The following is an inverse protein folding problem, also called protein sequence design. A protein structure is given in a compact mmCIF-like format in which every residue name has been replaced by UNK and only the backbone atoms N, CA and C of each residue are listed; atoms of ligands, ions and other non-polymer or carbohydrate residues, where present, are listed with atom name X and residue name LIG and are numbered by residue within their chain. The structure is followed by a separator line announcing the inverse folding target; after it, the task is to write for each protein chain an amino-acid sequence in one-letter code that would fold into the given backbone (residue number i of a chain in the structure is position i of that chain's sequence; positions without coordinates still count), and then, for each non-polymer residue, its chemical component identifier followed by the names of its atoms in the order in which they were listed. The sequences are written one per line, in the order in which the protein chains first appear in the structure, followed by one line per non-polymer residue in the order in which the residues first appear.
data_IF_093072088665
#
_entry.id   IF_093072088665
#
_cell.length_a   1.000
_cell.length_b   1.000
_cell.length_c   1.000
_cell.angle_alpha   90.00
_cell.angle_beta   90.00
_cell.angle_gamma   90.00
#
_symmetry.space_group_name_H-M   'P 1'
#
loop_
_entity.id
_entity.type
_entity.pdbx_description
1 polymer ?
#
# COMPACT_ATOMS: atom_id res chain seq x y z
N UNK A 1 66.76 -8.07 13.42
CA UNK A 1 65.94 -8.51 12.35
C UNK A 1 64.56 -8.64 12.18
N UNK A 2 64.18 -8.46 13.05
CA UNK A 2 62.72 -8.77 13.12
C UNK A 2 62.07 -7.50 12.33
N UNK A 3 62.24 -5.93 12.22
CA UNK A 3 61.91 -4.73 11.36
C UNK A 3 62.45 -4.95 9.65
N UNK A 4 63.62 -5.89 9.57
CA UNK A 4 63.77 -6.32 7.92
C UNK A 4 62.45 -7.29 7.29
N UNK A 5 62.34 -8.11 8.17
CA UNK A 5 61.05 -8.92 7.65
C UNK A 5 59.29 -8.61 7.48
N UNK A 6 59.52 -7.21 8.54
CA UNK A 6 58.14 -6.73 8.39
C UNK A 6 58.20 -5.90 6.91
N UNK A 7 59.20 -5.07 7.09
CA UNK A 7 59.32 -4.31 5.48
C UNK A 7 58.66 -5.04 4.11
N UNK A 8 59.69 -6.12 4.01
CA UNK A 8 59.24 -6.83 3.13
C UNK A 8 58.01 -7.81 2.95
N UNK A 9 57.42 -7.75 4.13
CA UNK A 9 55.79 -7.80 4.33
C UNK A 9 54.54 -7.28 3.58
N UNK A 10 55.08 -6.16 4.44
CA UNK A 10 53.82 -4.78 4.05
C UNK A 10 54.36 -4.45 2.50
N UNK A 11 55.55 -5.14 1.86
CA UNK A 11 55.90 -4.50 0.53
C UNK A 11 55.07 -5.28 -0.34
N UNK A 12 55.32 -6.64 -0.08
CA UNK A 12 54.77 -7.93 -0.70
C UNK A 12 53.14 -7.93 -0.67
N UNK A 13 52.58 -7.34 0.24
CA UNK A 13 50.87 -7.17 0.48
C UNK A 13 50.67 -5.79 -0.37
N UNK A 14 51.52 -4.70 -0.43
CA UNK A 14 50.95 -3.75 -1.40
C UNK A 14 50.90 -3.92 -3.07
N UNK A 15 52.17 -4.90 -3.53
CA UNK A 15 52.28 -5.23 -4.78
C UNK A 15 51.20 -6.29 -4.84
N UNK A 16 50.45 -7.02 -3.90
CA UNK A 16 49.31 -7.77 -4.31
C UNK A 16 48.17 -7.37 -4.59
N UNK A 17 47.86 -6.33 -3.68
CA UNK A 17 46.46 -5.55 -3.95
C UNK A 17 46.64 -4.69 -5.16
N UNK A 18 47.78 -4.11 -5.61
CA UNK A 18 48.00 -3.68 -7.00
C UNK A 18 47.42 -4.19 -8.84
N UNK A 19 47.38 -5.74 -8.68
CA UNK A 19 47.27 -6.79 -9.55
C UNK A 19 45.31 -6.72 -9.48
N UNK A 20 44.65 -6.67 -8.40
CA UNK A 20 43.83 -6.95 -8.31
C UNK A 20 42.80 -5.70 -8.73
N UNK A 21 43.45 -4.52 -9.10
CA UNK A 21 42.87 -3.53 -9.39
C UNK A 21 42.47 -3.70 -10.89
N UNK A 22 42.97 -4.61 -11.90
CA UNK A 22 43.07 -4.55 -13.38
C UNK A 22 41.86 -5.86 -13.90
N UNK A 23 41.08 -5.44 -13.15
CA UNK A 23 39.93 -6.66 -13.02
C UNK A 23 38.46 -5.74 -13.31
N UNK A 24 38.29 -4.14 -13.65
CA UNK A 24 36.87 -4.03 -13.54
C UNK A 24 36.03 -3.91 -15.44
N UNK A 25 36.42 -5.13 -15.86
CA UNK A 25 35.42 -5.27 -17.27
C UNK A 25 33.93 -3.94 -17.45
N UNK A 26 33.87 -2.80 -17.68
CA UNK A 26 32.67 -2.22 -17.55
C UNK A 26 31.54 -2.92 -17.95
N UNK A 27 31.00 -3.31 -16.78
CA UNK A 27 29.59 -3.84 -16.56
C UNK A 27 28.93 -2.49 -18.04
N UNK A 28 28.78 -2.95 -18.88
CA UNK A 28 27.28 -2.10 -19.85
C UNK A 28 26.23 -2.27 -18.94
N UNK A 29 25.47 -1.51 -18.73
CA UNK A 29 24.15 -1.36 -17.48
C UNK A 29 23.40 -1.13 -18.78
N UNK A 30 22.74 -2.53 -19.51
CA UNK A 30 21.71 -2.59 -20.30
C UNK A 30 20.07 -2.09 -19.21
N UNK A 31 19.91 -0.66 -19.09
CA UNK A 31 18.69 -0.40 -18.03
C UNK A 31 17.69 -1.11 -19.08
N UNK A 32 16.54 -1.48 -18.38
CA UNK A 32 15.60 -1.97 -18.93
C UNK A 32 14.92 -0.67 -19.42
N UNK A 33 14.11 -0.71 -20.63
CA UNK A 33 13.55 0.06 -21.10
C UNK A 33 12.21 0.22 -20.31
N UNK A 34 11.65 0.50 -19.54
CA UNK A 34 10.95 0.81 -19.08
C UNK A 34 9.49 1.35 -19.89
N UNK A 35 8.83 0.92 -20.50
CA UNK A 35 7.45 1.33 -21.67
C UNK A 35 6.69 1.64 -20.53
N UNK A 36 6.40 2.90 -20.38
CA UNK A 36 5.13 3.35 -19.27
C UNK A 36 3.81 2.23 -19.88
N UNK A 37 3.83 1.35 -18.66
CA UNK A 37 2.41 0.54 -18.77
C UNK A 37 1.24 0.92 -19.23
N UNK A 38 0.12 0.35 -20.35
CA UNK A 38 -0.54 1.20 -21.23
C UNK A 38 -1.49 1.63 -19.95
N UNK A 39 -2.27 2.67 -19.31
CA UNK A 39 -3.04 3.07 -19.25
C UNK A 39 -4.43 1.79 -18.37
N UNK A 40 -4.42 1.60 -19.23
CA UNK A 40 -5.57 0.50 -18.73
C UNK A 40 -4.71 -1.11 -18.58
N UNK A 41 -3.11 -1.35 -18.96
CA UNK A 41 -2.80 -2.31 -18.29
C UNK A 41 -1.94 -1.68 -16.00
N UNK A 42 -1.72 -0.41 -16.43
CA UNK A 42 -1.89 -0.04 -14.84
C UNK A 42 -2.86 0.45 -14.30
N UNK A 43 -3.80 0.11 -14.89
CA UNK A 43 -5.24 0.06 -13.63
C UNK A 43 -5.38 -1.32 -13.35
N UNK A 44 -4.92 -2.21 -13.98
CA UNK A 44 -4.77 -3.53 -13.44
C UNK A 44 -4.31 -4.16 -12.23
N UNK A 45 -2.70 -3.22 -12.13
CA UNK A 45 -1.95 -3.06 -11.27
C UNK A 45 -2.61 -2.72 -9.54
N UNK A 46 -3.67 -1.34 -9.99
CA UNK A 46 -4.36 -1.17 -8.56
C UNK A 46 -5.25 -2.17 -7.81
N UNK A 47 -5.49 -3.51 -9.02
CA UNK A 47 -6.61 -4.41 -8.24
C UNK A 47 -5.77 -5.90 -7.47
N UNK A 48 -4.56 -5.55 -8.00
CA UNK A 48 -4.27 -6.46 -7.50
C UNK A 48 -3.39 -6.80 -6.20
N UNK A 49 -3.13 -5.95 -5.25
CA UNK A 49 -2.48 -5.41 -4.33
C UNK A 49 -2.96 -5.00 -3.03
N UNK A 50 -4.23 -5.79 -2.88
CA UNK A 50 -4.98 -5.51 -1.59
C UNK A 50 -4.55 -6.53 -0.65
N UNK A 51 -4.12 -5.78 0.35
CA UNK A 51 -3.60 -6.45 1.78
C UNK A 51 -4.59 -7.82 2.24
N UNK A 52 -4.46 -8.96 2.29
CA UNK A 52 -5.50 -9.88 3.14
C UNK A 52 -4.68 -9.93 4.41
N UNK A 53 -5.62 -9.56 5.29
CA UNK A 53 -5.14 -10.08 7.02
C UNK A 53 -5.30 -11.68 6.75
N UNK A 54 -3.85 -12.19 7.03
CA UNK A 54 -3.24 -13.53 7.33
C UNK A 54 -3.98 -14.31 8.35
N UNK A 55 -4.83 -13.44 9.57
CA UNK A 55 -5.46 -14.33 10.14
C UNK A 55 -6.60 -14.41 9.59
N UNK A 56 -7.30 -13.50 9.46
CA UNK A 56 -9.05 -14.04 8.94
C UNK A 56 -9.27 -14.33 7.60
N UNK A 57 -7.97 -14.08 6.50
CA UNK A 57 -8.09 -14.63 5.40
C UNK A 57 -9.22 -13.62 4.43
N UNK A 58 -9.17 -12.12 5.12
CA UNK A 58 -10.02 -11.47 4.26
C UNK A 58 -9.69 -10.19 3.61
N UNK A 59 -9.30 -9.72 2.36
CA UNK A 59 -8.82 -8.70 1.74
C UNK A 59 -9.85 -7.59 2.56
N UNK A 60 -8.51 -6.96 2.77
CA UNK A 60 -9.30 -5.28 3.26
C UNK A 60 -8.89 -4.59 1.98
N UNK A 61 -10.37 -4.10 1.19
CA UNK A 61 -10.42 -3.38 0.03
C UNK A 61 -11.04 -1.92 0.26
N UNK A 62 -10.18 -1.04 0.21
CA UNK A 62 -10.78 0.74 0.41
C UNK A 62 -10.64 1.11 -0.74
N UNK A 63 -11.48 2.02 -1.30
CA UNK A 63 -10.82 2.42 -2.34
C UNK A 63 -11.61 3.75 -2.24
N UNK A 64 -10.37 4.98 -2.08
CA UNK A 64 -10.27 6.34 -2.16
C UNK A 64 -11.43 7.17 -3.62
N UNK A 65 -12.77 7.06 -3.46
CA UNK A 65 -13.09 7.78 -4.84
C UNK A 65 -13.22 9.30 -4.62
N UNK A 66 -12.85 9.79 -3.90
CA UNK A 66 -12.75 11.49 -4.60
C UNK A 66 -12.16 12.16 -2.52
N UNK A 67 -11.15 13.18 -2.82
CA UNK A 67 -11.49 14.18 -2.05
C UNK A 67 -11.96 15.46 -1.92
N UNK A 68 -13.23 15.72 -1.25
CA UNK A 68 -13.49 16.90 -0.89
C UNK A 68 -12.56 17.88 -0.65
N UNK A 69 -12.01 18.93 -1.22
CA UNK A 69 -11.48 20.13 -0.56
C UNK A 69 -12.03 21.65 -0.41
N UNK A 70 -12.03 21.79 0.61
CA UNK A 70 -12.69 23.08 0.76
C UNK A 70 -11.85 23.55 1.71
N UNK A 71 -11.10 24.95 0.89
CA UNK A 71 -9.88 25.45 1.79
C UNK A 71 -8.33 24.38 2.57
N UNK A 72 -8.68 24.84 3.66
CA UNK A 72 -7.59 23.50 4.66
C UNK A 72 -8.38 22.36 5.45
N UNK A 73 -9.67 22.30 4.65
CA UNK A 73 -10.63 21.20 5.08
C UNK A 73 -10.63 19.98 4.06
N UNK A 74 -10.01 18.49 4.55
CA UNK A 74 -9.88 17.51 3.25
C UNK A 74 -10.71 16.66 4.10
N UNK A 75 -11.82 16.51 3.22
CA UNK A 75 -12.51 15.44 3.52
C UNK A 75 -12.41 14.31 2.08
N UNK A 76 -12.05 12.93 2.50
CA UNK A 76 -11.61 11.67 1.58
C UNK A 76 -12.86 10.82 1.68
N UNK A 77 -13.82 11.07 0.75
CA UNK A 77 -14.74 9.95 0.19
C UNK A 77 -14.41 8.40 -0.28
N UNK A 78 -14.24 7.57 0.88
CA UNK A 78 -13.89 6.40 0.46
C UNK A 78 -14.76 5.06 0.72
N UNK A 79 -14.70 4.30 -0.54
CA UNK A 79 -15.39 3.18 -0.59
C UNK A 79 -14.64 2.56 -0.06
N UNK A 80 -15.26 1.23 1.02
CA UNK A 80 -14.92 -0.49 1.43
C UNK A 80 -15.32 -1.24 1.19
N UNK A 81 -14.39 -2.65 0.94
CA UNK A 81 -15.73 -3.62 1.22
C UNK A 81 -14.98 -4.66 2.03
N UNK A 82 -16.32 -5.11 2.67
CA UNK A 82 -15.95 -6.45 3.07
C UNK A 82 -16.55 -7.95 2.94
N UNK A 83 -15.22 -8.23 2.95
CA UNK A 83 -15.25 -9.52 1.76
C UNK A 83 -15.77 -11.36 3.05
N UNK A 84 -16.51 -10.81 4.35
CA UNK A 84 -16.32 -12.07 4.99
C UNK A 84 -17.51 -13.34 4.63
N UNK A 85 -18.61 -12.38 3.37
CA UNK A 85 -19.74 -13.48 2.94
C UNK A 85 -20.76 -12.68 4.00
N UNK A 86 -21.83 -12.52 2.61
CA UNK A 86 -22.90 -12.09 3.25
C UNK A 86 -24.17 -13.18 4.05
N UNK A 87 -24.71 -12.93 4.47
CA UNK A 87 -26.13 -13.40 4.82
C UNK A 87 -27.51 -13.64 3.78
N UNK A 88 -28.17 -14.32 3.35
CA UNK A 88 -29.21 -14.51 2.09
C UNK A 88 -30.02 -13.29 2.49
N UNK A 89 -30.24 -13.14 3.77
CA UNK A 89 -31.51 -11.94 4.45
C UNK A 89 -30.91 -10.86 4.55
N UNK A 90 -29.19 -10.57 4.06
CA UNK A 90 -28.61 -9.53 4.57
C UNK A 90 -29.10 -8.20 3.57
N UNK A 91 -29.49 -7.05 4.04
CA UNK A 91 -29.55 -5.75 2.87
C UNK A 91 -29.09 -5.07 2.42
N UNK A 92 -28.71 -4.93 1.45
CA UNK A 92 -27.73 -4.14 0.80
C UNK A 92 -27.33 -2.59 1.35
N UNK A 93 -26.85 -2.08 1.44
CA UNK A 93 -26.41 -0.74 1.59
C UNK A 93 -26.58 -0.14 0.26
N UNK A 94 -26.98 1.61 0.33
CA UNK A 94 -26.71 2.63 -0.58
C UNK A 94 -25.76 1.80 -1.70
N UNK A 95 -24.56 1.44 -1.03
CA UNK A 95 -23.24 1.48 -2.08
C UNK A 95 -23.43 -0.33 -3.29
N UNK A 96 -24.24 -0.71 -1.92
CA UNK A 96 -24.66 -2.50 -2.63
C UNK A 96 -24.13 -3.19 -1.42
N UNK A 97 -24.53 -4.30 -1.48
CA UNK A 97 -23.95 -5.58 -0.56
C UNK A 97 -22.74 -5.88 -0.14
N UNK A 98 -22.08 -5.62 0.88
CA UNK A 98 -20.68 -5.76 1.54
C UNK A 98 -20.09 -4.38 1.20
N UNK A 99 -20.40 -3.47 0.37
CA UNK A 99 -19.76 -1.80 0.01
C UNK A 99 -20.22 -1.29 1.05
N UNK A 100 -19.36 -0.26 1.95
CA UNK A 100 -19.50 0.80 2.57
C UNK A 100 -19.07 1.93 2.13
N UNK A 101 -19.19 2.81 1.92
CA UNK A 101 -18.80 4.49 1.40
C UNK A 101 -18.75 5.58 3.04
N UNK A 102 -17.66 5.62 3.04
CA UNK A 102 -17.78 6.78 4.84
C UNK A 102 -17.71 7.76 3.85
N UNK A 103 -18.02 8.98 4.33
CA UNK A 103 -17.95 10.50 4.24
C UNK A 103 -17.51 10.93 5.88
N UNK A 104 -17.02 12.05 5.60
CA UNK A 104 -16.87 12.61 7.52
C UNK A 104 -17.93 13.51 7.24
N UNK A 105 -18.77 13.01 8.21
CA UNK A 105 -20.06 13.80 8.52
C UNK A 105 -21.12 12.91 8.83
N UNK A 106 -21.19 11.83 8.58
CA UNK A 106 -22.25 10.62 9.21
C UNK A 106 -22.39 10.37 10.90
N UNK A 107 -23.26 11.10 11.46
CA UNK A 107 -23.68 11.06 12.58
C UNK A 107 -24.31 9.52 12.72
N UNK A 108 -23.70 8.61 13.92
CA UNK A 108 -24.63 7.44 14.12
C UNK A 108 -25.05 7.76 15.61
N UNK A 109 -26.04 8.14 16.02
CA UNK A 109 -27.11 8.44 17.29
C UNK A 109 -27.29 7.02 17.48
N UNK A 110 -27.03 5.67 18.07
CA UNK A 110 -27.48 4.97 19.11
C UNK A 110 -28.18 5.13 20.00
N UNK A 111 -29.34 5.37 19.70
CA UNK A 111 -30.53 5.75 20.96
C UNK A 111 -30.31 4.43 21.41
N UNK A 112 -29.76 4.21 23.03
CA UNK A 112 -30.64 3.36 23.88
C UNK A 112 -31.71 3.71 24.57
N UNK A 113 -33.41 2.82 23.83
CA UNK A 113 -33.94 2.22 24.93
C UNK A 113 -34.80 3.20 25.54
N UNK A 114 -35.56 4.41 25.01
CA UNK A 114 -36.54 4.94 25.34
C UNK A 114 -37.42 4.57 24.15
N UNK A 115 -38.63 3.58 24.29
CA UNK A 115 -39.76 3.71 23.53
C UNK A 115 -40.92 5.28 23.68
N UNK A 116 -39.96 6.10 22.44
CA UNK A 116 -40.95 7.30 22.71
C UNK A 116 -42.03 7.07 20.88
N UNK A 117 -42.65 6.89 21.22
CA UNK A 117 -43.65 7.14 19.19
C UNK A 117 -43.43 8.01 18.65
N UNK A 118 -42.31 7.93 17.46
CA UNK A 118 -42.23 9.48 16.53
C UNK A 118 -43.22 10.27 16.09
N UNK A 119 -44.10 10.86 16.31
CA UNK A 119 -45.22 11.41 15.80
C UNK A 119 -44.13 12.59 14.49
N UNK A 120 -43.90 11.26 13.45
CA UNK A 120 -43.81 12.23 12.14
C UNK A 120 -44.97 13.56 11.99
N UNK A 121 -44.42 14.24 11.90
CA UNK A 121 -45.43 15.76 11.24
C UNK A 121 -44.18 16.49 10.32
N UNK A 122 -44.64 16.12 8.82
CA UNK A 122 -43.77 16.89 8.17
C UNK A 122 -43.86 18.65 8.12
#
# INVERSE_FOLDING_TARGET
MQYSLYRFVMVAMLLFTATVSSGQMASVYDAPVVFPKSPTAAGVDKFGDYPVNQFSGLPQISINLYEITAGALKVPITLSYHAAGFRVNEKAGWAGLGWTVWQAGKLHAKLWGIRTKSRQVI
#
